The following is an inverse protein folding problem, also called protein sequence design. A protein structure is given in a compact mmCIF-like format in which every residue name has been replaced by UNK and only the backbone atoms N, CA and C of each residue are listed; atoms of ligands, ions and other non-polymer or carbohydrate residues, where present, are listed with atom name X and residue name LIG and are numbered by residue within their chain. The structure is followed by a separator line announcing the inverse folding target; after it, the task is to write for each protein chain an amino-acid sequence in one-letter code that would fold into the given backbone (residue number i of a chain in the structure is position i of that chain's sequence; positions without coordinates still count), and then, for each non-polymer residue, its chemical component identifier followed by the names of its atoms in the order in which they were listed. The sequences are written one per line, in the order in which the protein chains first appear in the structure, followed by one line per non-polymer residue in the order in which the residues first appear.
data_IF_739426842146
#
_entry.id   IF_739426842146
#
_cell.length_a   1.000
_cell.length_b   1.000
_cell.length_c   1.000
_cell.angle_alpha   90.00
_cell.angle_beta   90.00
_cell.angle_gamma   90.00
#
_symmetry.space_group_name_H-M   'P 1'
#
loop_
_entity.id
_entity.type
_entity.pdbx_description
1 polymer ?
#
# COMPACT_ATOMS: atom_id res chain seq x y z
N UNK A 1 -13.24 -7.71 4.60
CA UNK A 1 -12.94 -8.47 5.77
C UNK A 1 -13.37 -7.25 6.88
N UNK A 2 -14.43 -7.26 7.75
CA UNK A 2 -14.79 -6.78 9.15
C UNK A 2 -14.09 -6.66 10.19
N UNK A 3 -13.42 -6.20 10.10
CA UNK A 3 -12.43 -5.70 11.69
C UNK A 3 -12.66 -6.37 12.70
N UNK A 4 -11.93 -7.06 13.32
CA UNK A 4 -12.53 -7.77 14.41
C UNK A 4 -11.63 -7.22 15.62
N UNK A 5 -12.65 -6.86 16.78
CA UNK A 5 -12.26 -6.78 18.23
C UNK A 5 -11.66 -8.23 18.82
N UNK A 6 -10.83 -8.16 19.53
CA UNK A 6 -10.35 -8.85 20.29
C UNK A 6 -10.43 -8.52 21.75
N UNK A 7 -10.67 -9.68 22.54
CA UNK A 7 -10.53 -9.11 24.31
C UNK A 7 -9.60 -10.03 24.70
N UNK A 8 -8.73 -10.39 24.35
CA UNK A 8 -6.73 -10.68 25.25
C UNK A 8 -5.99 -10.70 24.31
N UNK A 9 -4.67 -10.58 24.88
CA UNK A 9 -3.41 -11.61 24.48
C UNK A 9 -3.61 -12.66 23.77
N UNK A 10 -4.20 -13.31 24.67
CA UNK A 10 -4.43 -15.35 24.51
C UNK A 10 -5.49 -15.17 23.36
N UNK A 11 -6.31 -13.94 22.76
CA UNK A 11 -6.82 -14.40 21.53
C UNK A 11 -6.61 -13.43 20.56
N UNK A 12 -5.62 -12.66 20.59
CA UNK A 12 -4.33 -12.19 19.56
C UNK A 12 -3.54 -13.12 19.22
N UNK A 13 -3.33 -14.03 19.93
CA UNK A 13 -1.98 -14.82 19.59
C UNK A 13 -3.16 -16.08 18.72
N UNK A 14 -3.78 -16.28 19.10
CA UNK A 14 -4.76 -17.33 18.49
C UNK A 14 -4.59 -16.79 17.30
N UNK A 15 -5.31 -15.67 16.68
CA UNK A 15 -5.66 -15.15 15.59
C UNK A 15 -4.18 -14.97 14.62
N UNK A 16 -3.08 -14.72 15.31
CA UNK A 16 -1.58 -14.51 14.18
C UNK A 16 -1.40 -15.98 13.51
N UNK A 17 -0.79 -15.49 12.27
CA UNK A 17 -0.54 -17.05 11.46
C UNK A 17 0.68 -16.22 10.55
N UNK A 18 1.37 -17.44 10.48
CA UNK A 18 2.76 -17.48 9.98
C UNK A 18 2.61 -16.93 8.03
N UNK A 19 3.48 -16.43 7.73
CA UNK A 19 3.31 -15.49 6.66
C UNK A 19 2.51 -14.56 6.36
N UNK A 20 0.93 -14.36 7.42
CA UNK A 20 0.23 -12.67 7.10
C UNK A 20 0.63 -11.95 7.70
N UNK A 21 0.45 -10.99 7.57
CA UNK A 21 0.96 -9.27 8.11
C UNK A 21 -0.60 -9.06 9.11
N UNK A 22 -0.39 -8.66 10.42
CA UNK A 22 -1.71 -8.85 11.13
C UNK A 22 -1.20 -7.06 12.28
N UNK A 23 -2.43 -6.49 11.95
CA UNK A 23 -2.51 -4.84 12.78
C UNK A 23 -3.58 -5.18 13.39
N UNK A 24 -2.89 -4.49 14.93
CA UNK A 24 -3.67 -4.69 15.89
C UNK A 24 -3.60 -3.18 16.63
N UNK A 25 -4.93 -2.75 16.32
CA UNK A 25 -4.85 -0.66 16.86
C UNK A 25 -5.34 -1.17 18.54
N UNK A 26 -4.53 -0.49 19.51
CA UNK A 26 -4.51 -0.44 20.80
C UNK A 26 -5.26 1.20 20.38
N UNK A 27 -6.10 1.00 21.23
CA UNK A 27 -7.18 2.74 21.31
C UNK A 27 -7.88 2.38 23.04
N UNK A 28 -8.21 3.61 23.21
CA UNK A 28 -9.43 4.05 24.29
C UNK A 28 -10.63 4.76 24.03
N UNK A 29 -11.51 4.23 24.42
CA UNK A 29 -13.23 4.31 24.57
C UNK A 29 -12.82 6.42 24.75
N UNK A 30 -13.23 7.15 23.95
CA UNK A 30 -13.63 8.43 24.71
C UNK A 30 -12.40 9.30 24.76
N UNK A 31 -11.37 8.35 24.32
CA UNK A 31 -10.08 9.67 23.52
C UNK A 31 -10.08 9.90 22.20
N UNK A 32 -10.75 11.76 21.94
CA UNK A 32 -10.74 12.37 20.67
C UNK A 32 -9.77 11.63 19.41
N UNK A 33 -8.13 11.36 20.45
CA UNK A 33 -7.08 11.17 19.27
C UNK A 33 -7.27 9.61 18.84
N UNK A 34 -7.96 8.42 19.56
CA UNK A 34 -8.20 7.14 19.48
C UNK A 34 -9.28 6.98 18.83
N UNK A 35 -10.30 8.10 18.73
CA UNK A 35 -11.34 7.74 17.60
C UNK A 35 -10.91 8.84 15.95
N UNK A 36 -10.21 9.44 16.38
CA UNK A 36 -9.65 10.10 15.48
C UNK A 36 -8.77 9.09 14.36
N UNK A 37 -7.74 8.24 14.71
CA UNK A 37 -7.14 7.00 14.60
C UNK A 37 -8.19 6.11 13.97
N UNK A 38 -9.28 5.39 15.11
CA UNK A 38 -9.92 4.24 14.66
C UNK A 38 -10.86 4.42 13.28
N UNK A 39 -11.37 5.79 13.19
CA UNK A 39 -12.40 6.37 12.18
C UNK A 39 -11.39 6.08 10.33
N UNK A 40 -9.92 6.26 11.11
CA UNK A 40 -9.14 7.00 9.67
C UNK A 40 -8.68 5.30 9.29
N UNK A 41 -8.45 4.35 10.05
CA UNK A 41 -8.05 3.27 9.97
C UNK A 41 -9.32 2.16 9.42
N UNK A 42 -10.24 2.76 9.80
CA UNK A 42 -11.92 2.02 9.05
C UNK A 42 -11.82 2.04 7.97
N UNK A 43 -11.92 3.25 7.25
CA UNK A 43 -12.04 3.84 6.17
C UNK A 43 -10.83 3.02 5.44
N UNK A 44 -9.47 3.27 5.75
CA UNK A 44 -8.47 2.77 4.71
C UNK A 44 -8.83 0.96 4.76
N UNK A 45 -9.21 0.03 5.95
CA UNK A 45 -9.07 -1.18 6.05
C UNK A 45 -10.54 -1.68 4.85
N UNK A 46 -11.55 -0.57 4.73
CA UNK A 46 -12.50 -1.09 3.78
C UNK A 46 -11.93 -1.17 2.18
N UNK A 47 -10.60 -0.99 2.19
CA UNK A 47 -10.56 -0.94 0.83
C UNK A 47 -9.42 -2.12 0.44
N UNK A 48 -9.23 -2.71 1.31
CA UNK A 48 -8.17 -3.98 1.63
C UNK A 48 -8.52 -5.13 2.29
N UNK A 49 -8.87 -6.26 1.46
CA UNK A 49 -9.76 -7.52 1.61
C UNK A 49 -8.05 -8.71 1.98
N UNK A 50 -7.01 -8.13 1.81
CA UNK A 50 -6.18 -9.21 2.28
C UNK A 50 -5.58 -9.22 4.15
N UNK A 51 -5.78 -8.01 4.71
CA UNK A 51 -5.33 -7.92 5.35
C UNK A 51 -5.93 -8.21 7.05
N UNK A 52 -5.29 -8.65 7.68
CA UNK A 52 -5.97 -8.99 9.22
C UNK A 52 -5.77 -7.73 10.20
N UNK A 53 -6.98 -6.81 9.92
CA UNK A 53 -6.99 -5.72 11.12
C UNK A 53 -8.04 -6.10 12.59
N UNK A 54 -7.88 -6.15 13.62
CA UNK A 54 -7.46 -6.49 14.70
C UNK A 54 -8.02 -4.96 15.71
N UNK A 55 -8.54 -5.21 16.89
CA UNK A 55 -8.65 -4.06 17.53
C UNK A 55 -9.22 -4.39 18.77
N UNK A 56 -8.27 -3.65 19.95
CA UNK A 56 -8.62 -3.64 21.53
C UNK A 56 -8.71 -2.08 21.91
N UNK A 57 -9.62 -2.22 22.94
CA UNK A 57 -9.70 -1.32 23.48
C UNK A 57 -9.22 -1.23 24.82
N UNK A 58 -8.45 -0.33 25.63
CA UNK A 58 -7.66 -0.99 26.69
C UNK A 58 -8.54 -0.38 27.77
N UNK A 59 -9.16 -0.18 28.05
CA UNK A 59 -10.62 0.06 28.80
C UNK A 59 -10.97 -0.96 29.10
N UNK A 60 -11.37 -2.60 28.15
CA UNK A 60 -11.67 -3.75 28.36
C UNK A 60 -10.26 -4.70 28.48
N UNK A 61 -9.85 -4.43 27.75
CA UNK A 61 -8.19 -5.10 27.34
C UNK A 61 -7.08 -4.75 27.87
N UNK A 62 -6.67 -5.29 29.25
CA UNK A 62 -5.76 -4.58 29.59
C UNK A 62 -4.37 -4.94 29.51
N UNK A 63 -3.80 -6.86 29.03
CA UNK A 63 -3.16 -7.67 28.84
C UNK A 63 -2.04 -6.60 27.76
N UNK A 64 -2.53 -6.84 26.42
CA UNK A 64 -1.84 -6.74 25.19
C UNK A 64 -0.88 -5.58 25.29
N UNK A 65 -1.06 -4.34 25.88
CA UNK A 65 -0.58 -3.31 25.90
C UNK A 65 0.57 -3.38 26.97
N UNK A 66 0.31 -4.06 28.04
CA UNK A 66 1.34 -4.13 28.67
C UNK A 66 2.56 -5.70 28.38
N UNK A 67 1.97 -6.29 27.62
CA UNK A 67 2.80 -7.50 26.90
C UNK A 67 3.75 -6.63 25.83
N UNK A 68 3.60 -5.92 25.56
CA UNK A 68 4.29 -4.92 24.72
C UNK A 68 4.70 -3.53 24.72
N UNK A 69 4.69 -3.25 26.38
CA UNK A 69 5.48 -2.23 26.40
C UNK A 69 4.71 -0.96 25.70
N UNK A 70 3.99 -0.78 25.64
CA UNK A 70 2.92 0.21 25.00
C UNK A 70 2.26 1.21 26.13
N UNK A 71 2.92 2.31 26.21
CA UNK A 71 2.26 3.25 27.30
C UNK A 71 1.41 4.40 26.46
N UNK A 72 0.93 4.42 25.40
CA UNK A 72 0.60 5.75 24.63
C UNK A 72 -0.73 4.87 23.38
N UNK A 73 -1.68 5.56 23.66
CA UNK A 73 -3.00 5.21 22.49
C UNK A 73 -3.61 5.87 21.75
N UNK A 74 -3.49 6.53 20.84
CA UNK A 74 -3.90 5.13 19.73
C UNK A 74 -2.47 4.59 19.00
N UNK A 75 -2.05 3.03 19.25
CA UNK A 75 -1.29 2.60 18.64
C UNK A 75 -1.08 1.47 18.00
N UNK A 76 -0.80 1.61 16.90
CA UNK A 76 -1.32 0.42 15.71
C UNK A 76 0.23 -0.89 15.83
N UNK A 77 -0.02 -1.67 16.05
CA UNK A 77 1.05 -2.79 16.61
C UNK A 77 1.08 -3.65 15.10
N UNK A 78 2.26 -3.61 14.78
CA UNK A 78 2.35 -4.43 13.58
C UNK A 78 3.23 -5.42 13.85
N UNK A 79 2.38 -6.77 13.19
CA UNK A 79 2.96 -8.43 13.57
C UNK A 79 3.53 -8.71 12.00
N UNK A 80 4.57 -9.63 11.86
CA UNK A 80 4.88 -10.20 10.36
C UNK A 80 5.06 -11.78 10.97
N UNK A 81 3.94 -12.36 10.58
CA UNK A 81 3.74 -13.76 10.89
C UNK A 81 3.03 -13.74 12.87
N UNK A 82 3.71 -14.45 13.47
CA UNK A 82 3.52 -14.60 14.92
C UNK A 82 4.24 -13.44 15.77
N UNK A 83 5.44 -13.18 14.83
CA UNK A 83 6.33 -11.93 15.81
C UNK A 83 5.51 -10.62 15.74
N UNK A 84 5.45 -9.41 16.86
CA UNK A 84 5.54 -8.45 17.19
C UNK A 84 6.60 -7.68 15.60
N UNK A 85 6.52 -6.30 15.11
CA UNK A 85 7.35 -6.16 14.20
C UNK A 85 7.44 -4.87 14.38
N UNK A 86 6.44 -3.82 14.72
CA UNK A 86 6.52 -2.04 15.32
C UNK A 86 5.58 -1.71 15.66
N UNK A 87 5.44 -0.27 15.52
CA UNK A 87 4.10 0.44 16.56
C UNK A 87 4.50 1.57 15.75
N UNK A 88 3.16 2.32 14.69
CA UNK A 88 2.47 3.48 14.90
C UNK A 88 2.24 4.15 16.22
N UNK A 89 2.42 5.08 16.25
CA UNK A 89 1.68 6.16 17.49
C UNK A 89 1.23 6.91 16.88
N UNK A 90 -0.27 7.40 17.41
CA UNK A 90 -1.00 8.70 16.91
C UNK A 90 -2.17 8.49 16.15
N UNK A 91 -2.69 9.70 15.98
CA UNK A 91 -3.80 9.61 14.64
C UNK A 91 -3.09 9.96 13.26
N UNK A 92 -3.30 9.14 12.25
CA UNK A 92 -2.85 9.35 10.82
C UNK A 92 -3.87 9.22 9.95
N UNK A 93 -3.79 10.30 8.68
CA UNK A 93 -4.55 10.11 7.57
C UNK A 93 -5.03 9.00 7.00
N UNK A 94 -5.96 8.75 6.49
CA UNK A 94 -6.32 7.75 5.72
C UNK A 94 -5.53 7.32 4.81
N UNK A 95 -5.02 8.02 4.04
CA UNK A 95 -4.08 7.75 3.23
C UNK A 95 -2.50 6.74 3.66
N UNK A 96 -2.15 7.71 4.84
CA UNK A 96 -1.16 6.94 5.70
C UNK A 96 -1.39 5.11 5.72
N UNK A 97 -2.42 4.91 5.75
CA UNK A 97 -2.95 3.36 6.18
C UNK A 97 -3.00 2.61 4.27
N UNK A 98 -4.31 3.73 3.75
CA UNK A 98 -4.16 2.68 2.44
C UNK A 98 -2.31 2.42 1.97
N UNK A 99 -1.34 3.51 2.06
CA UNK A 99 0.24 3.23 2.19
C UNK A 99 0.63 2.19 2.85
N UNK A 100 0.48 2.17 3.83
CA UNK A 100 1.39 0.88 4.83
C UNK A 100 0.32 -0.40 4.29
N UNK A 101 -0.95 -0.38 4.13
CA UNK A 101 -1.20 -1.76 3.31
C UNK A 101 -0.97 -2.05 2.40
N UNK A 102 -0.85 -0.78 0.98
CA UNK A 102 -0.56 -0.87 -0.14
C UNK A 102 1.33 -1.55 -0.36
N UNK A 103 1.74 -1.39 1.04
CA UNK A 103 3.31 -1.47 1.18
C UNK A 103 3.36 -2.86 1.26
N UNK A 104 2.91 -3.54 2.79
CA UNK A 104 2.98 -4.88 2.69
C UNK A 104 2.32 -5.57 1.46
N UNK A 105 1.91 -5.31 0.99
CA UNK A 105 0.72 -6.48 -0.42
C UNK A 105 1.67 -6.74 -1.20
N UNK A 106 2.52 -5.57 -1.14
CA UNK A 106 3.41 -5.25 -2.38
C UNK A 106 4.48 -6.59 -2.25
N UNK A 107 5.19 -6.26 -1.24
CA UNK A 107 6.45 -7.22 -0.99
C UNK A 107 6.11 -8.75 -0.18
N UNK A 108 4.76 -9.06 0.46
CA UNK A 108 4.04 -10.43 0.18
C UNK A 108 3.81 -11.11 -1.04
N UNK A 109 3.42 -10.20 -1.81
CA UNK A 109 3.12 -10.69 -3.58
C UNK A 109 4.66 -10.89 -4.10
N UNK A 110 5.85 -10.17 -3.95
CA UNK A 110 7.18 -10.46 -4.11
C UNK A 110 7.45 -12.02 -3.71
N UNK A 111 7.26 -11.97 -2.30
CA UNK A 111 7.94 -13.30 -1.93
C UNK A 111 7.15 -14.23 -2.21
N UNK A 112 5.89 -14.31 -2.62
CA UNK A 112 5.08 -15.36 -3.04
C UNK A 112 5.48 -15.30 -4.49
N UNK A 113 5.57 -14.66 -5.42
CA UNK A 113 5.74 -14.69 -6.66
C UNK A 113 7.38 -14.94 -7.30
N UNK A 114 8.33 -14.93 -6.25
CA UNK A 114 9.65 -15.41 -6.33
C UNK A 114 10.10 -14.29 -7.30
N UNK A 115 9.33 -13.01 -7.81
CA UNK A 115 9.82 -12.16 -8.75
C UNK A 115 9.69 -10.62 -8.60
N UNK A 116 10.52 -9.80 -8.17
CA UNK A 116 10.56 -8.59 -7.57
C UNK A 116 10.13 -7.53 -8.93
N UNK A 117 9.27 -6.90 -8.23
CA UNK A 117 8.80 -5.83 -9.37
C UNK A 117 9.19 -5.51 -10.28
N UNK A 118 9.38 -5.55 -11.60
CA UNK A 118 10.49 -4.49 -12.17
C UNK A 118 10.03 -3.03 -11.96
N UNK A 119 11.22 -2.05 -12.33
CA UNK A 119 11.44 -0.82 -11.94
C UNK A 119 10.62 -0.36 -13.31
N UNK A 120 9.30 0.68 -12.83
CA UNK A 120 8.22 1.44 -13.69
C UNK A 120 8.69 2.73 -13.69
N UNK A 121 9.08 3.66 -14.92
CA UNK A 121 9.42 5.05 -14.72
C UNK A 121 8.14 5.36 -15.27
N UNK A 122 7.53 6.41 -15.20
CA UNK A 122 6.23 7.21 -16.13
C UNK A 122 6.61 8.69 -16.44
N UNK A 123 7.11 9.03 -17.68
CA UNK A 123 7.45 10.11 -17.92
C UNK A 123 6.22 11.01 -18.00
N UNK A 124 5.37 12.30 -17.60
CA UNK A 124 4.49 13.14 -17.68
C UNK A 124 4.56 14.21 -17.79
N UNK A 125 3.93 15.32 -17.73
CA UNK A 125 3.74 16.44 -17.99
C UNK A 125 2.30 16.68 -16.58
N UNK A 126 2.31 18.16 -16.06
CA UNK A 126 1.13 18.46 -15.41
C UNK A 126 -0.10 18.24 -15.79
N UNK A 127 -0.58 18.81 -17.11
CA UNK A 127 -1.68 19.15 -18.37
C UNK A 127 -2.04 17.83 -19.22
N UNK A 128 -1.52 16.03 -18.75
CA UNK A 128 -1.88 15.84 -19.79
C UNK A 128 -2.57 14.37 -19.42
N UNK A 129 -4.06 14.42 -19.73
CA UNK A 129 -4.96 13.74 -19.12
C UNK A 129 -4.96 12.26 -19.39
N UNK A 130 -4.55 11.71 -20.61
CA UNK A 130 -3.54 10.50 -21.36
C UNK A 130 -2.54 9.93 -19.64
N UNK A 131 -1.46 11.20 -18.87
CA UNK A 131 -1.01 10.36 -18.11
C UNK A 131 -1.46 9.99 -17.14
N UNK A 132 -2.71 11.10 -16.24
CA UNK A 132 -3.62 10.66 -15.45
C UNK A 132 -4.18 9.36 -15.69
N UNK A 133 -4.80 9.38 -17.17
CA UNK A 133 -5.15 7.78 -17.17
C UNK A 133 -4.35 6.52 -16.66
N UNK A 134 -3.15 6.86 -17.61
CA UNK A 134 -1.87 5.72 -17.27
C UNK A 134 -1.82 5.18 -15.43
N UNK A 135 -1.09 6.26 -14.66
CA UNK A 135 -0.98 6.59 -13.37
C UNK A 135 -2.47 5.88 -12.73
N UNK A 136 -3.09 6.21 -13.08
CA UNK A 136 -4.22 5.64 -12.10
C UNK A 136 -4.33 4.22 -12.47
N UNK A 137 -4.07 3.75 -13.75
CA UNK A 137 -4.42 2.49 -14.42
C UNK A 137 -3.41 1.70 -13.62
N UNK A 138 -1.74 2.02 -13.65
CA UNK A 138 -0.65 1.33 -12.83
C UNK A 138 -1.20 1.32 -11.30
N UNK A 139 -2.08 2.20 -10.88
CA UNK A 139 -2.30 2.18 -9.08
C UNK A 139 -3.88 1.09 -8.90
N UNK A 140 -4.22 1.21 -9.83
CA UNK A 140 -5.44 0.23 -9.98
C UNK A 140 -4.95 -1.35 -10.16
N UNK A 141 -3.80 -1.49 -10.82
CA UNK A 141 -3.06 -2.44 -10.17
C UNK A 141 -2.00 -2.90 -9.26
N UNK A 142 -1.74 -2.01 -8.63
CA UNK A 142 -1.23 -2.06 -7.57
C UNK A 142 0.60 -2.24 -8.00
N UNK A 143 1.11 -1.69 -9.01
CA UNK A 143 2.22 -1.03 -9.63
C UNK A 143 2.65 0.09 -9.09
N UNK A 144 3.86 0.31 -8.54
CA UNK A 144 4.76 0.69 -7.95
C UNK A 144 5.35 1.65 -8.98
N UNK A 145 5.68 2.85 -9.59
CA UNK A 145 6.04 3.96 -10.32
C UNK A 145 6.76 5.28 -10.49
N UNK A 146 7.86 5.34 -10.81
CA UNK A 146 8.52 6.73 -10.46
C UNK A 146 7.79 7.73 -11.42
N UNK A 147 7.39 8.81 -10.83
CA UNK A 147 6.53 9.63 -11.83
C UNK A 147 7.91 10.62 -12.22
N UNK A 148 7.81 11.00 -13.13
CA UNK A 148 8.76 12.43 -13.74
C UNK A 148 8.01 13.03 -14.56
N UNK A 149 7.99 14.44 -14.18
CA UNK A 149 7.70 15.23 -14.50
C UNK A 149 8.69 15.78 -15.93
N UNK A 150 8.71 15.81 -17.13
CA UNK A 150 9.33 15.91 -18.40
C UNK A 150 9.45 17.55 -18.36
N UNK A 151 8.41 18.21 -18.45
CA UNK A 151 8.17 19.95 -18.24
C UNK A 151 9.18 20.44 -17.17
N UNK A 152 9.42 19.63 -16.40
CA UNK A 152 10.11 20.69 -15.04
C UNK A 152 11.83 19.77 -15.18
N UNK A 153 11.69 18.85 -16.09
CA UNK A 153 13.23 18.35 -15.64
C UNK A 153 13.67 17.94 -17.10
N UNK A 154 14.32 18.75 -17.85
CA UNK A 154 15.03 18.74 -19.38
C UNK A 154 15.74 17.68 -19.34
N UNK A 155 16.86 17.11 -18.55
CA UNK A 155 17.79 15.72 -18.97
C UNK A 155 16.74 14.58 -19.09
N UNK A 156 15.76 15.03 -17.99
CA UNK A 156 14.59 13.63 -18.20
C UNK A 156 13.57 13.40 -19.42
N UNK A 157 13.42 14.85 -20.12
CA UNK A 157 12.66 14.98 -20.99
C UNK A 157 13.86 14.43 -22.71
N UNK A 158 15.16 15.08 -22.34
CA UNK A 158 16.19 14.38 -23.33
C UNK A 158 16.81 13.04 -23.66
N UNK A 159 16.89 12.35 -22.18
CA UNK A 159 16.98 11.12 -22.29
C UNK A 159 15.91 10.33 -22.88
N UNK A 160 13.99 10.56 -22.16
CA UNK A 160 13.18 9.93 -23.05
C UNK A 160 13.00 10.14 -24.32
N UNK A 161 13.21 11.43 -25.05
CA UNK A 161 13.78 11.20 -26.45
C UNK A 161 14.73 10.42 -26.62
N UNK A 162 15.47 10.61 -26.33
CA UNK A 162 16.88 9.37 -27.04
C UNK A 162 16.21 7.89 -27.12
N UNK A 163 15.56 7.23 -25.72
CA UNK A 163 15.35 6.22 -25.58
C UNK A 163 14.15 5.44 -26.43
N UNK A 164 13.16 6.93 -26.49
CA UNK A 164 11.88 6.53 -27.41
C UNK A 164 11.82 7.08 -28.99
N UNK A 165 12.57 7.79 -29.53
CA UNK A 165 12.06 8.59 -30.47
C UNK A 165 11.24 9.21 -30.74
N UNK A 166 10.60 9.60 -29.33
CA UNK A 166 9.18 10.93 -29.18
C UNK A 166 9.43 11.58 -28.14
N UNK A 167 8.84 12.62 -28.50
CA UNK A 167 8.96 13.47 -27.34
C UNK A 167 7.54 13.75 -26.85
N UNK A 168 6.45 13.06 -27.04
CA UNK A 168 5.42 13.30 -26.75
C UNK A 168 4.73 12.14 -25.13
N UNK A 169 4.23 12.48 -24.11
CA UNK A 169 4.45 12.23 -23.49
C UNK A 169 2.48 11.40 -22.98
N UNK A 170 2.17 10.59 -22.35
CA UNK A 170 2.58 10.08 -21.18
C UNK A 170 3.74 8.79 -22.25
N UNK A 171 4.66 8.28 -21.57
CA UNK A 171 5.74 7.48 -21.79
C UNK A 171 6.60 6.57 -20.63
N UNK A 172 6.25 5.33 -21.09
CA UNK A 172 6.66 4.59 -19.04
C UNK A 172 7.81 3.56 -19.78
N UNK A 173 8.68 3.63 -19.02
CA UNK A 173 10.11 2.83 -18.73
C UNK A 173 9.66 1.93 -17.72
N UNK A 174 9.59 0.20 -18.62
CA UNK A 174 9.42 -0.66 -17.75
C UNK A 174 11.24 -1.77 -17.96
N UNK A 175 11.86 -1.72 -16.67
CA UNK A 175 12.98 -2.18 -17.17
C UNK A 175 14.09 -1.68 -18.33
N UNK A 176 13.62 -0.71 -18.88
CA UNK A 176 14.49 -0.19 -20.45
C UNK A 176 13.69 -0.49 -21.06
N UNK A 177 12.76 -1.21 -21.10
CA UNK A 177 11.69 -1.72 -22.40
C UNK A 177 10.63 0.10 -22.03
N UNK A 178 10.81 0.96 -23.44
CA UNK A 178 9.98 1.60 -23.77
C UNK A 178 7.85 1.26 -24.53
N UNK A 179 7.06 1.81 -23.49
CA UNK A 179 6.31 2.06 -23.85
C UNK A 179 5.90 3.53 -24.42
N UNK A 180 5.18 3.61 -25.46
CA UNK A 180 4.75 5.02 -25.89
C UNK A 180 3.07 5.23 -25.49
N UNK A 181 2.89 6.29 -25.24
CA UNK A 181 1.11 6.59 -24.94
C UNK A 181 0.74 5.25 -23.55
N UNK A 182 -0.91 5.20 -24.31
CA UNK A 182 -1.17 4.55 -23.21
C UNK A 182 -1.56 2.86 -23.99
N UNK A 183 -0.38 2.00 -23.85
CA UNK A 183 -0.95 0.91 -24.75
C UNK A 183 -0.81 -0.40 -23.73
N UNK A 184 -2.31 -0.30 -23.24
CA UNK A 184 -2.71 -1.36 -21.81
C UNK A 184 -2.07 -2.63 -21.80
N UNK A 185 -2.30 -3.65 -23.50
CA UNK A 185 -1.68 -4.67 -24.07
C UNK A 185 -0.26 -4.87 -23.45
N UNK A 186 0.47 -4.28 -24.17
CA UNK A 186 1.68 -4.14 -23.67
C UNK A 186 2.72 -3.33 -22.47
N UNK A 187 1.79 -2.82 -21.54
CA UNK A 187 1.73 -2.37 -20.45
C UNK A 187 1.88 -3.93 -19.38
N UNK A 188 0.72 -4.56 -19.84
CA UNK A 188 0.36 -5.37 -19.18
C UNK A 188 1.10 -6.92 -19.67
N UNK A 189 2.06 -7.21 -20.55
CA UNK A 189 2.30 -8.24 -20.84
C UNK A 189 4.25 -8.08 -20.44
N UNK A 190 4.42 -6.35 -20.09
CA UNK A 190 5.80 -6.53 -19.49
C UNK A 190 5.51 -6.39 -18.11
N UNK A 191 4.64 -6.61 -17.38
CA UNK A 191 4.41 -6.70 -15.77
C UNK A 191 3.76 -7.58 -15.89
N UNK A 192 3.31 -8.53 -16.77
CA UNK A 192 2.77 -9.91 -16.39
C UNK A 192 1.33 -9.67 -15.31
N UNK A 193 0.65 -8.92 -16.32
CA UNK A 193 -0.99 -8.30 -15.63
C UNK A 193 -1.69 -9.56 -16.56
N UNK A 194 -2.03 -10.67 -15.60
CA UNK A 194 -3.25 -11.15 -16.14
C UNK A 194 -4.44 -10.58 -16.59
N UNK A 195 -4.95 -10.70 -18.14
CA UNK A 195 -6.43 -10.57 -18.30
C UNK A 195 -7.21 -11.26 -18.34
N UNK A 196 -8.16 -11.48 -17.27
CA UNK A 196 -8.97 -11.74 -17.09
C UNK A 196 -10.05 -11.84 -18.28
N UNK A 197 -9.56 -12.53 -19.40
CA UNK A 197 -11.20 -12.71 -20.50
C UNK A 197 -11.90 -13.12 -20.11
N UNK A 198 -13.05 -12.79 -19.25
CA UNK A 198 -14.21 -13.21 -19.16
C UNK A 198 -15.18 -13.31 -20.53
N UNK A 199 -14.61 -14.32 -21.79
CA UNK A 199 -15.56 -14.97 -22.52
C UNK A 199 -17.03 -15.14 -22.05
#
# INVERSE_FOLDING_TARGET
MPIKTIQSYSELASQLKPGEKSYVLLYKSGSEASECSLANLNKAAASSEKFQVMLADVNEVRDIHTHFDISTVPSLLIFEGTEYSNVIKGCNDPSFYIGLFQDALYHAQAAASGQKQKHVTVYTTASCSWCTTLKNYLKSQQIRFTEIDVSRNQSAAEEMVRRSGQQGVPQTNIEGEVVVGFDRNRINSLLGIQQHTNN
#
